data_IF_637624207357
#
_entry.id   IF_637624207357
#
_cell.length_a   1.000
_cell.length_b   1.000
_cell.length_c   1.000
_cell.angle_alpha   90.00
_cell.angle_beta   90.00
_cell.angle_gamma   90.00
#
_symmetry.space_group_name_H-M   'P 1'
#
loop_
_entity.id
_entity.type
_entity.pdbx_description
1 polymer ?
#
# COMPACT_ATOMS: atom_id res chain seq x y z
N UNK A 1 -23.67 11.11 -4.66
CA UNK A 1 -23.22 10.73 -3.76
C UNK A 1 -21.84 11.75 -3.72
N UNK A 2 -21.64 12.88 -3.07
CA UNK A 2 -20.45 13.67 -3.50
C UNK A 2 -18.79 12.85 -3.23
N UNK A 3 -18.26 12.87 -3.98
CA UNK A 3 -16.75 12.73 -3.63
C UNK A 3 -16.25 13.18 -3.42
N UNK A 4 -15.92 12.23 -1.62
CA UNK A 4 -15.48 13.05 0.09
C UNK A 4 -13.88 12.74 -0.68
N UNK A 5 -13.07 12.20 -1.41
CA UNK A 5 -11.77 12.00 -1.52
C UNK A 5 -11.40 12.97 -2.28
N UNK A 6 -10.26 12.90 -1.68
CA UNK A 6 -9.10 14.17 -1.24
C UNK A 6 -7.74 13.61 -2.57
N UNK A 7 -7.30 14.35 -3.40
CA UNK A 7 -6.39 14.07 -3.92
C UNK A 7 -5.18 13.73 -3.20
N UNK A 8 -4.79 13.27 -3.65
CA UNK A 8 -3.29 13.34 -2.81
C UNK A 8 -2.14 13.11 -3.03
N UNK A 9 -1.09 14.14 -3.45
CA UNK A 9 0.19 14.24 -3.50
C UNK A 9 1.27 13.40 -3.21
N UNK A 10 2.25 12.72 -3.66
CA UNK A 10 3.18 11.92 -3.17
C UNK A 10 4.49 12.51 -4.15
N UNK A 11 5.18 14.19 -4.03
CA UNK A 11 6.13 14.90 -3.92
C UNK A 11 7.43 13.77 -4.18
N UNK A 12 7.92 13.45 -3.03
CA UNK A 12 8.82 12.42 -3.30
C UNK A 12 8.66 11.30 -4.09
N UNK A 13 7.37 10.89 -4.82
CA UNK A 13 7.55 10.02 -5.61
C UNK A 13 7.63 10.27 -6.96
N UNK A 14 7.13 11.89 -6.87
CA UNK A 14 7.16 12.22 -8.47
C UNK A 14 8.70 12.66 -8.68
N UNK A 15 9.63 12.80 -7.36
CA UNK A 15 11.04 13.67 -7.49
C UNK A 15 12.08 12.41 -7.50
N UNK A 16 11.66 11.41 -6.83
CA UNK A 16 12.58 10.49 -6.80
C UNK A 16 11.93 8.81 -7.29
N UNK A 17 10.88 8.19 -8.13
CA UNK A 17 10.42 7.48 -8.73
C UNK A 17 9.91 7.03 -7.83
N UNK A 18 10.78 6.54 -6.28
CA UNK A 18 9.78 6.31 -5.51
C UNK A 18 10.17 6.46 -3.87
N UNK A 19 8.82 5.93 -3.12
CA UNK A 19 9.07 6.86 -1.56
C UNK A 19 8.72 5.72 -0.16
N UNK A 20 9.96 5.20 0.47
CA UNK A 20 9.53 4.57 1.42
C UNK A 20 9.19 4.95 2.68
N UNK A 21 8.15 4.37 3.47
CA UNK A 21 8.18 4.89 5.04
C UNK A 21 8.20 3.86 5.92
N UNK A 22 8.24 3.56 6.82
CA UNK A 22 8.01 2.99 8.55
C UNK A 22 7.27 4.13 9.10
N UNK A 23 5.87 4.01 9.40
CA UNK A 23 5.10 4.43 9.88
C UNK A 23 4.62 3.66 11.26
N UNK A 24 4.84 4.82 12.69
CA UNK A 24 3.92 4.15 14.24
C UNK A 24 3.13 5.00 14.33
N UNK A 25 1.83 4.44 13.97
CA UNK A 25 1.10 5.87 14.54
C UNK A 25 -0.15 5.31 14.95
N UNK A 26 -1.29 6.36 16.03
CA UNK A 26 -2.17 6.29 16.27
C UNK A 26 -3.52 5.66 15.73
N UNK A 27 -4.21 4.74 16.34
CA UNK A 27 -5.44 4.14 15.64
C UNK A 27 -6.56 5.22 15.42
N UNK A 28 -6.34 6.79 16.22
CA UNK A 28 -7.39 7.69 16.40
C UNK A 28 -6.99 8.52 15.09
N UNK A 29 -6.34 8.39 14.62
CA UNK A 29 -5.71 9.32 13.19
C UNK A 29 -7.06 8.80 11.95
N UNK A 30 -7.33 9.48 12.18
CA UNK A 30 -9.11 9.62 10.67
C UNK A 30 -8.08 9.46 9.80
N UNK A 31 -8.29 8.10 9.17
CA UNK A 31 -7.89 8.14 7.93
C UNK A 31 -8.94 8.22 6.86
N UNK A 32 -8.40 9.21 6.04
CA UNK A 32 -9.46 9.94 5.47
C UNK A 32 -9.68 8.97 4.04
N UNK A 33 -10.24 8.66 3.09
CA UNK A 33 -10.55 8.22 2.01
C UNK A 33 -9.81 9.24 0.63
N UNK A 34 -8.82 8.22 0.61
CA UNK A 34 -7.74 9.21 -0.54
C UNK A 34 -7.53 8.52 -1.97
N UNK A 35 -6.89 9.13 -2.73
CA UNK A 35 -6.19 8.41 -4.17
C UNK A 35 -4.86 9.33 -4.39
N UNK A 36 -4.06 8.56 -5.10
CA UNK A 36 -2.97 9.22 -5.55
C UNK A 36 -2.33 8.28 -7.13
N UNK A 37 -1.79 9.25 -7.91
CA UNK A 37 -0.88 8.75 -9.16
C UNK A 37 0.30 7.47 -8.89
N UNK A 38 0.32 7.10 -7.55
CA UNK A 38 1.34 6.51 -7.60
C UNK A 38 0.63 5.19 -6.91
N UNK A 39 1.46 4.19 -7.54
CA UNK A 39 1.24 2.39 -6.85
C UNK A 39 1.53 2.74 -5.47
N UNK A 40 1.21 1.98 -4.47
CA UNK A 40 1.24 1.47 -3.08
C UNK A 40 1.35 0.19 -2.73
N UNK A 41 2.20 -0.13 -2.12
CA UNK A 41 2.94 -1.06 -1.54
C UNK A 41 2.61 -1.19 -0.08
N UNK A 42 1.70 -1.74 0.40
CA UNK A 42 1.26 -1.85 2.02
C UNK A 42 1.72 -2.75 2.63
N UNK A 43 2.43 -2.89 3.82
CA UNK A 43 2.77 -4.26 4.60
C UNK A 43 2.14 -3.75 6.23
N UNK A 44 1.26 -4.58 6.32
CA UNK A 44 0.86 -4.14 8.53
C UNK A 44 1.73 -4.91 9.02
N UNK A 45 2.45 -4.33 9.91
CA UNK A 45 3.32 -4.83 11.04
C UNK A 45 2.66 -5.00 12.41
N UNK A 46 1.92 -4.28 13.11
CA UNK A 46 1.06 -4.12 14.07
C UNK A 46 -0.13 -3.96 13.99
N UNK A 47 -1.53 -4.04 13.93
CA UNK A 47 -2.70 -3.54 14.19
C UNK A 47 -3.18 -4.45 13.12
N UNK A 48 -4.87 -4.67 13.13
CA UNK A 48 -5.75 -5.20 12.29
C UNK A 48 -7.07 -4.02 12.40
N UNK A 49 -7.76 -4.38 11.49
CA UNK A 49 -9.03 -2.93 11.10
C UNK A 49 -9.85 -3.80 9.96
N UNK A 50 -10.27 -2.72 8.85
CA UNK A 50 -10.53 -2.63 7.48
C UNK A 50 -9.95 -1.72 6.54
N UNK A 51 -10.02 -2.40 5.51
CA UNK A 51 -9.51 -1.71 4.54
C UNK A 51 -10.21 -1.38 3.28
N UNK A 52 -11.10 -0.47 2.56
CA UNK A 52 -11.31 0.16 1.97
C UNK A 52 -10.65 0.57 0.87
N UNK A 53 -10.80 -0.01 -0.33
CA UNK A 53 -10.54 -0.23 -1.85
C UNK A 53 -11.05 -0.64 -2.83
N UNK A 54 -10.97 0.59 -3.99
CA UNK A 54 -12.16 0.46 -4.57
C UNK A 54 -13.58 0.85 -3.82
N UNK A 55 -14.01 -0.44 -4.38
CA UNK A 55 -15.92 -0.87 -4.52
C UNK A 55 -15.95 -1.49 -2.79
N UNK A 56 -14.62 -2.35 -2.81
CA UNK A 56 -14.79 -3.06 -1.55
C UNK A 56 -14.30 -2.85 -0.22
N UNK A 57 -14.64 -3.22 0.97
CA UNK A 57 -14.25 -3.63 2.03
C UNK A 57 -13.99 -4.90 2.80
N UNK A 58 -13.19 -5.11 2.82
CA UNK A 58 -11.78 -6.20 3.54
C UNK A 58 -11.31 -6.17 4.87
N UNK A 59 -11.47 -6.84 5.90
CA UNK A 59 -10.40 -7.34 6.76
C UNK A 59 -9.08 -6.92 6.73
N UNK A 60 -8.11 -6.94 7.44
CA UNK A 60 -6.72 -6.85 7.20
C UNK A 60 -6.29 -7.47 8.84
N UNK A 61 -5.06 -7.88 8.43
CA UNK A 61 -4.34 -7.80 10.06
C UNK A 61 -2.83 -7.87 9.89
N UNK A 62 -2.34 -7.93 10.72
CA UNK A 62 -0.60 -8.10 11.12
C UNK A 62 0.05 -9.36 9.94
N UNK A 63 0.77 -8.72 9.17
CA UNK A 63 1.48 -9.60 8.11
C UNK A 63 0.49 -9.85 6.74
N UNK A 64 -0.33 -8.93 6.84
CA UNK A 64 -1.08 -8.70 5.36
C UNK A 64 -0.14 -7.86 4.58
N UNK A 65 -0.02 -8.13 3.09
CA UNK A 65 0.43 -7.33 2.27
C UNK A 65 -0.89 -7.35 1.36
N UNK A 66 -0.76 -5.11 0.52
CA UNK A 66 -1.70 -5.15 -0.27
C UNK A 66 -1.10 -4.26 -1.07
N UNK A 67 -1.42 -4.31 -2.91
CA UNK A 67 -1.09 -3.46 -3.30
C UNK A 67 -2.38 -2.63 -4.40
N UNK A 68 -2.05 -1.09 -4.33
CA UNK A 68 -2.73 -0.44 -4.10
C UNK A 68 -2.90 0.11 -5.96
N UNK A 69 -3.37 0.01 -6.90
CA UNK A 69 -3.35 0.55 -8.04
C UNK A 69 -3.16 2.09 -8.18
N UNK A 70 -2.57 2.74 -8.96
CA UNK A 70 -2.56 4.25 -9.05
C UNK A 70 -4.59 5.05 -9.04
N UNK A 71 -5.30 5.82 -8.85
CA UNK A 71 -5.58 6.45 -8.99
C UNK A 71 -6.84 5.37 -8.18
N UNK A 72 -6.85 4.28 -7.62
CA UNK A 72 -7.84 3.90 -6.42
C UNK A 72 -8.10 4.44 -5.24
N UNK A 73 -9.39 4.85 -5.06
CA UNK A 73 -9.94 5.12 -3.77
C UNK A 73 -9.57 4.19 -3.02
N UNK A 74 -8.85 4.68 -1.71
CA UNK A 74 -8.73 3.59 -0.66
C UNK A 74 -8.26 4.53 0.63
N UNK A 75 -9.03 3.54 1.80
CA UNK A 75 -8.38 4.40 3.41
C UNK A 75 -7.82 2.64 3.94
N UNK A 76 -7.18 3.19 5.42
CA UNK A 76 -6.93 2.06 6.26
C UNK A 76 -7.32 2.43 7.34
N UNK A 77 -8.60 1.41 7.89
CA UNK A 77 -9.33 2.41 9.09
C UNK A 77 -8.61 0.83 9.72
N UNK A 78 -8.01 1.51 11.10
CA UNK A 78 -7.40 0.25 12.15
C UNK A 78 -8.54 0.55 13.39
N UNK A 79 -8.43 -0.83 13.69
CA UNK A 79 -9.56 -0.86 15.11
C UNK A 79 -8.43 -0.64 16.14
N UNK A 80 -9.32 0.04 17.38
CA UNK A 80 -8.81 1.25 18.50
C UNK A 80 -8.36 -0.26 19.07
N UNK A 81 -8.89 -1.46 19.06
CA UNK A 81 -8.33 -2.96 20.26
C UNK A 81 -7.38 -2.98 19.98
N UNK A 82 -6.64 -3.29 18.29
CA UNK A 82 -5.51 -3.64 17.98
C UNK A 82 -4.02 -3.02 18.47
N UNK A 83 -3.97 -1.59 19.26
CA UNK A 83 -2.95 -0.94 18.83
C UNK A 83 -1.96 -1.61 20.03
N UNK A 84 -0.36 -1.46 20.39
CA UNK A 84 -0.23 -1.88 21.20
C UNK A 84 -0.42 -1.02 22.25
N UNK A 85 0.67 -1.38 23.59
CA UNK A 85 0.12 -1.16 24.98
C UNK A 85 0.35 0.50 24.79
N UNK A 86 1.31 1.35 24.19
CA UNK A 86 1.22 2.69 23.84
C UNK A 86 0.29 3.65 22.83
N UNK A 87 -0.65 2.90 22.46
CA UNK A 87 -1.46 3.05 21.60
C UNK A 87 -1.47 2.92 20.52
N UNK A 88 -0.34 2.42 19.52
CA UNK A 88 0.06 2.58 18.21
C UNK A 88 -0.20 1.09 17.58
N UNK A 89 0.07 1.62 16.00
CA UNK A 89 -0.15 0.33 14.87
C UNK A 89 1.21 0.88 14.14
N UNK A 90 1.51 -0.16 13.49
CA UNK A 90 2.82 -0.26 12.59
C UNK A 90 2.62 -0.31 11.35
N UNK A 91 3.41 0.31 10.45
CA UNK A 91 2.96 -0.37 8.88
C UNK A 91 4.18 0.45 8.14
N UNK A 92 4.92 -0.26 6.57
CA UNK A 92 5.49 -0.22 6.25
C UNK A 92 4.66 0.36 4.59
N UNK A 93 5.28 0.99 4.19
CA UNK A 93 4.53 1.49 2.76
C UNK A 93 5.53 1.90 1.64
N UNK A 94 5.63 1.52 0.51
CA UNK A 94 5.91 1.86 -0.53
C UNK A 94 5.61 2.55 -1.45
N UNK A 95 5.31 3.69 -1.94
CA UNK A 95 4.87 4.11 -3.44
C UNK A 95 5.78 4.47 -4.14
N UNK A 96 5.62 4.07 -5.57
CA UNK A 96 6.28 4.44 -6.55
C UNK A 96 5.60 4.45 -7.84
N UNK A 97 5.97 5.48 -8.83
CA UNK A 97 5.41 5.87 -9.76
C UNK A 97 5.50 4.77 -11.18
N UNK A 98 4.15 5.21 -12.09
CA UNK A 98 4.12 4.66 -12.69
C UNK A 98 5.14 4.33 -14.13
N UNK A 99 5.80 5.41 -14.17
CA UNK A 99 7.40 5.58 -15.22
C UNK A 99 8.15 4.70 -14.46
N UNK A 100 8.38 4.29 -13.44
CA UNK A 100 9.66 3.46 -12.72
C UNK A 100 9.09 1.95 -13.38
N UNK A 101 7.54 1.63 -12.86
CA UNK A 101 6.96 0.37 -13.57
C UNK A 101 7.25 0.58 -15.29
N UNK A 102 7.03 1.06 -16.24
CA UNK A 102 7.58 1.54 -17.50
C UNK A 102 8.52 0.84 -17.55
N UNK A 103 9.48 1.77 -17.23
CA UNK A 103 10.81 1.75 -16.69
C UNK A 103 11.55 0.40 -16.93
N UNK A 104 10.94 -0.45 -15.65
CA UNK A 104 11.39 -2.16 -15.49
C UNK A 104 10.72 -2.91 -16.71
N UNK A 105 9.78 -2.28 -17.26
CA UNK A 105 8.81 -3.28 -18.09
C UNK A 105 9.49 -3.89 -19.29
N UNK A 106 10.31 -2.11 -19.44
CA UNK A 106 11.22 -1.98 -20.94
C UNK A 106 12.49 -2.74 -20.72
N UNK A 107 12.90 -3.13 -19.27
CA UNK A 107 14.51 -3.86 -19.04
C UNK A 107 14.03 -4.90 -19.23
N UNK A 108 12.82 -5.57 -18.87
CA UNK A 108 12.59 -6.86 -18.78
C UNK A 108 11.23 -7.28 -18.83
N UNK A 109 11.27 -7.24 -20.14
CA UNK A 109 10.40 -7.58 -21.35
C UNK A 109 8.73 -8.73 -20.50
N UNK A 110 9.50 -9.70 -20.00
CA UNK A 110 8.65 -10.69 -19.12
C UNK A 110 7.47 -10.16 -18.64
N UNK A 111 8.29 -9.03 -17.54
CA UNK A 111 7.04 -8.35 -16.53
C UNK A 111 5.61 -7.70 -17.24
N UNK A 112 6.30 -7.47 -18.34
CA UNK A 112 5.34 -6.93 -19.26
C UNK A 112 4.51 -7.76 -19.64
N UNK A 113 4.37 -9.00 -19.71
CA UNK A 113 3.51 -9.90 -20.46
C UNK A 113 2.41 -10.41 -19.12
N UNK A 114 3.32 -10.59 -17.72
CA UNK A 114 2.43 -10.94 -16.57
C UNK A 114 1.94 -9.70 -16.20
N UNK A 115 1.89 -8.38 -16.16
CA UNK A 115 1.10 -7.45 -15.69
C UNK A 115 0.32 -6.72 -16.74
N UNK A 116 0.84 -7.14 -17.50
CA UNK A 116 -0.91 -7.00 -18.78
C UNK A 116 -1.65 -8.08 -18.65
N UNK A 117 -1.58 -9.34 -18.20
CA UNK A 117 -2.46 -10.09 -18.00
C UNK A 117 -3.32 -10.24 -16.77
N UNK A 118 -2.80 -9.16 -15.92
CA UNK A 118 -3.70 -8.61 -14.64
C UNK A 118 -4.57 -8.21 -14.79
N UNK A 119 -5.72 -8.03 -14.92
CA UNK A 119 -6.94 -7.35 -14.55
C UNK A 119 -7.01 -7.10 -13.13
N UNK A 120 -6.61 -5.48 -13.49
CA UNK A 120 -6.49 -5.20 -11.73
C UNK A 120 -8.55 -5.02 -11.37
N UNK A 121 -8.78 -6.12 -10.16
CA UNK A 121 -9.82 -5.92 -9.91
C UNK A 121 -10.32 -4.70 -9.59
N UNK A 122 -11.07 -4.09 -8.97
CA UNK A 122 -12.30 -2.86 -8.51
C UNK A 122 -11.64 -2.61 -6.87
N UNK A 123 -10.56 -3.87 -6.17
CA UNK A 123 -10.16 -3.93 -4.88
C UNK A 123 -8.70 -3.90 -5.35
N UNK A 124 -8.09 -3.90 -4.18
CA UNK A 124 -6.35 -3.90 -2.89
C UNK A 124 -6.55 -5.31 -3.93
N UNK A 125 -5.09 -5.62 -4.64
CA UNK A 125 -4.50 -7.01 -4.93
C UNK A 125 -4.26 -7.20 -3.79
N UNK A 126 -4.74 -8.57 -3.25
CA UNK A 126 -3.72 -8.79 -1.91
C UNK A 126 -2.97 -10.62 -2.57
N UNK A 127 -2.18 -10.42 -1.63
CA UNK A 127 -0.85 -11.54 -2.18
C UNK A 127 -1.24 -12.74 -1.41
N UNK A 128 -0.97 -14.17 -1.72
CA UNK A 128 -0.64 -15.67 -1.47
C UNK A 128 0.22 -15.38 0.51
N UNK A 129 0.52 -16.56 0.66
CA UNK A 129 1.75 -16.23 2.24
C UNK A 129 2.25 -16.55 1.56
N UNK A 130 2.93 -17.37 0.66
CA UNK A 130 3.96 -16.83 0.35
C UNK A 130 4.93 -15.82 -0.29
N UNK A 131 4.07 -15.30 -1.26
CA UNK A 131 4.54 -13.47 -1.45
C UNK A 131 4.78 -12.93 -0.83
N UNK A 132 3.82 -12.77 0.37
CA UNK A 132 3.39 -12.01 1.68
C UNK A 132 4.96 -11.67 2.01
N UNK A 133 5.25 -13.18 2.20
CA UNK A 133 6.53 -13.30 3.72
C UNK A 133 7.69 -12.67 2.79
N UNK A 134 7.91 -13.26 1.57
CA UNK A 134 9.12 -12.37 0.81
C UNK A 134 8.99 -11.11 0.27
N UNK A 135 7.28 -10.33 0.38
CA UNK A 135 7.53 -9.41 0.22
C UNK A 135 7.71 -8.46 1.98
N UNK A 136 7.56 -9.02 2.95
CA UNK A 136 7.72 -8.60 4.25
C UNK A 136 9.39 -8.59 4.11
N UNK A 137 9.79 -9.37 4.01
CA UNK A 137 11.56 -9.54 4.02
C UNK A 137 11.64 -8.37 3.33
N UNK A 138 11.23 -8.23 1.97
CA UNK A 138 12.05 -7.44 1.52
C UNK A 138 12.16 -5.75 2.11
N UNK A 139 11.18 -5.48 2.18
CA UNK A 139 10.43 -4.29 2.98
C UNK A 139 11.14 -4.21 4.40
N UNK A 140 11.45 -4.91 4.95
CA UNK A 140 12.24 -5.10 6.31
C UNK A 140 13.16 -4.67 6.40
N UNK A 141 13.91 -5.20 4.84
CA UNK A 141 15.45 -5.00 4.68
C UNK A 141 15.47 -3.41 4.02
N UNK A 142 14.54 -2.81 3.31
CA UNK A 142 14.60 -1.89 3.16
C UNK A 142 14.71 -1.01 3.87
N UNK A 143 14.25 -0.99 4.97
CA UNK A 143 14.01 -0.05 6.31
C UNK A 143 15.62 -0.13 6.91
N UNK A 144 16.55 -1.02 6.94
CA UNK A 144 17.51 -1.18 7.61
C UNK A 144 18.67 -0.58 6.64
N UNK A 145 18.19 -0.20 4.94
CA UNK A 145 19.47 0.66 4.15
C UNK A 145 18.89 2.32 4.61
N UNK A 146 19.96 2.92 5.15
CA UNK A 146 19.78 4.51 5.66
C UNK A 146 20.52 5.31 4.42
#
# INVERSE_FOLDING_TARGET
MEDTAIPYELPEVENHSFFFIDQRVTTSIEAKLHRHDAWELYYVVHGYGKRMAGDTLQPFAAGDVALIPPSMLHRWEYSPDSADDDGHVRYLMVAFSHSLVERCMAVFPELRNRLTGITFPTNALKFGTGSSQTIRRILSQMNDID
#
